data_IF_400528174712
#
_entry.id   IF_400528174712
#
_cell.length_a   1.000
_cell.length_b   1.000
_cell.length_c   1.000
_cell.angle_alpha   90.00
_cell.angle_beta   90.00
_cell.angle_gamma   90.00
#
_symmetry.space_group_name_H-M   'P 1'
#
loop_
_entity.id
_entity.type
_entity.pdbx_description
1 polymer ?
#
# COMPACT_ATOMS: atom_id res chain seq x y z
N UNK A 1 -5.47 8.68 20.76
CA UNK A 1 -4.76 7.66 19.73
C UNK A 1 -4.69 8.53 18.44
N UNK A 2 -3.68 8.23 17.38
CA UNK A 2 -3.08 8.52 16.70
C UNK A 2 -3.96 8.40 15.57
N UNK A 3 -5.12 7.84 15.28
CA UNK A 3 -6.15 7.61 14.32
C UNK A 3 -6.81 9.00 13.77
N UNK A 4 -6.87 9.44 14.63
CA UNK A 4 -7.48 11.22 14.59
C UNK A 4 -6.04 12.16 14.47
N UNK A 5 -5.17 11.78 13.87
CA UNK A 5 -3.92 12.91 13.65
C UNK A 5 -4.24 13.73 12.83
N UNK A 6 -4.89 13.56 11.63
CA UNK A 6 -5.69 14.53 10.64
C UNK A 6 -7.16 14.91 10.91
N UNK A 7 -8.21 14.23 12.12
CA UNK A 7 -9.10 15.13 12.12
C UNK A 7 -8.64 16.02 13.69
N UNK A 8 -7.39 15.77 13.98
CA UNK A 8 -6.88 16.58 15.23
C UNK A 8 -5.61 17.72 14.56
N UNK A 9 -5.38 17.51 13.66
CA UNK A 9 -4.39 18.82 12.78
C UNK A 9 -5.69 19.91 12.31
N UNK A 10 -6.73 19.31 12.02
CA UNK A 10 -7.81 20.08 10.28
C UNK A 10 -9.32 19.89 10.76
N UNK A 11 -9.74 18.84 12.30
CA UNK A 11 -10.74 18.55 12.61
C UNK A 11 -11.69 18.61 11.95
N UNK A 12 -12.91 18.25 12.39
CA UNK A 12 -14.22 17.71 11.36
C UNK A 12 -15.01 18.74 10.06
N UNK A 13 -13.98 20.27 10.05
CA UNK A 13 -14.25 20.62 8.60
C UNK A 13 -13.70 20.12 7.73
N UNK A 14 -12.64 19.06 7.50
CA UNK A 14 -12.09 18.78 6.42
C UNK A 14 -12.03 16.95 6.34
N UNK A 15 -13.35 16.89 7.37
CA UNK A 15 -13.67 15.49 7.40
C UNK A 15 -14.61 15.11 8.14
N UNK A 16 -15.57 14.94 6.98
CA UNK A 16 -17.40 14.78 7.40
C UNK A 16 -17.38 13.06 6.91
N UNK A 17 -17.44 12.39 7.88
CA UNK A 17 -17.47 10.92 8.14
C UNK A 17 -18.52 10.21 7.23
N UNK A 18 -19.35 10.62 7.12
CA UNK A 18 -21.12 10.53 6.32
C UNK A 18 -20.67 10.21 4.51
N UNK A 19 -20.16 11.94 4.43
CA UNK A 19 -20.17 12.33 3.01
C UNK A 19 -18.86 11.87 2.13
N UNK A 20 -17.57 11.64 3.19
CA UNK A 20 -16.05 10.72 3.00
C UNK A 20 -16.72 9.42 2.37
N UNK A 21 -17.75 8.76 3.18
CA UNK A 21 -17.85 7.50 3.45
C UNK A 21 -19.02 7.24 1.92
N UNK A 22 -20.08 8.31 1.56
CA UNK A 22 -20.38 8.02 0.48
C UNK A 22 -19.98 8.39 -0.72
N UNK A 23 -18.85 9.24 -1.07
CA UNK A 23 -18.12 9.75 -2.15
C UNK A 23 -17.40 7.91 -2.36
N UNK A 24 -16.55 7.74 -0.76
CA UNK A 24 -15.70 6.33 -1.63
C UNK A 24 -16.73 5.21 -2.00
N UNK A 25 -18.09 5.08 -1.39
CA UNK A 25 -18.67 4.11 -2.04
C UNK A 25 -19.07 4.22 -2.93
N UNK A 26 -19.46 5.26 -3.62
CA UNK A 26 -19.94 5.75 -4.74
C UNK A 26 -18.48 5.55 -6.01
N UNK A 27 -17.59 5.59 -5.61
CA UNK A 27 -16.35 5.64 -6.38
C UNK A 27 -16.06 4.10 -6.37
N UNK A 28 -16.25 3.45 -5.12
CA UNK A 28 -16.07 1.98 -5.52
C UNK A 28 -16.81 1.35 -5.49
N UNK A 29 -18.41 1.66 -5.99
CA UNK A 29 -19.22 1.42 -6.89
C UNK A 29 -18.81 1.12 -8.42
N UNK A 30 -18.35 1.83 -8.97
CA UNK A 30 -18.15 1.94 -9.93
C UNK A 30 -16.92 0.64 -10.53
N UNK A 31 -16.27 0.48 -9.49
CA UNK A 31 -14.99 -0.40 -9.92
C UNK A 31 -15.97 -2.23 -9.43
N UNK A 32 -17.31 -2.17 -8.30
CA UNK A 32 -17.90 -2.96 -8.01
C UNK A 32 -18.53 -3.53 -9.63
N UNK A 33 -19.41 -2.60 -10.52
CA UNK A 33 -19.24 -3.01 -11.61
C UNK A 33 -19.40 -3.23 -12.71
N UNK A 34 -17.87 -2.91 -12.71
CA UNK A 34 -16.78 -3.91 -13.29
C UNK A 34 -16.04 -4.95 -12.88
N UNK A 35 -16.72 -5.28 -11.94
CA UNK A 35 -16.59 -7.18 -11.41
C UNK A 35 -15.61 -7.19 -10.19
N UNK A 36 -15.02 -6.01 -9.26
CA UNK A 36 -14.49 -5.79 -8.15
C UNK A 36 -15.03 -6.76 -7.24
N UNK A 37 -14.50 -7.71 -6.50
CA UNK A 37 -15.28 -8.19 -5.10
C UNK A 37 -14.33 -7.74 -4.10
N UNK A 38 -13.17 -7.50 -4.43
CA UNK A 38 -12.00 -7.47 -3.06
C UNK A 38 -10.98 -6.63 -3.11
N UNK A 39 -11.16 -5.74 -2.39
CA UNK A 39 -10.15 -4.24 -2.35
C UNK A 39 -9.24 -4.53 -1.18
N UNK A 40 -8.01 -4.63 -1.78
CA UNK A 40 -6.66 -4.53 -0.88
C UNK A 40 -6.70 -2.75 -0.29
N UNK A 41 -6.98 -2.81 0.84
CA UNK A 41 -6.78 -0.93 1.48
C UNK A 41 -5.54 -1.12 1.86
N UNK A 42 -4.15 -0.83 1.49
CA UNK A 42 -3.21 0.00 1.53
C UNK A 42 -2.88 0.83 2.75
N UNK A 43 -3.46 1.59 2.94
CA UNK A 43 -3.28 2.78 3.28
C UNK A 43 -2.70 2.45 4.85
N UNK A 44 -1.59 3.14 5.16
CA UNK A 44 -1.17 2.68 5.96
C UNK A 44 -1.26 3.72 7.58
N UNK A 45 -0.48 3.38 9.14
CA UNK A 45 -0.98 4.02 10.28
C UNK A 45 -1.06 5.69 9.75
N UNK A 46 -0.20 6.31 9.29
CA UNK A 46 0.17 7.24 9.19
C UNK A 46 -0.40 8.53 8.03
N UNK A 47 -0.78 7.42 7.05
CA UNK A 47 -1.62 8.24 5.69
C UNK A 47 -3.17 8.20 6.22
N UNK A 48 -3.58 8.14 7.28
CA UNK A 48 -5.33 8.35 7.81
C UNK A 48 -5.87 7.02 7.68
N UNK A 49 -5.40 5.70 7.78
CA UNK A 49 -5.74 4.44 7.77
C UNK A 49 -7.00 4.94 8.87
N UNK A 50 -8.65 4.58 8.32
CA UNK A 50 -9.48 4.42 9.01
C UNK A 50 -10.52 3.07 9.08
N UNK A 51 -10.48 2.16 9.79
CA UNK A 51 -11.16 1.22 9.88
C UNK A 51 -12.80 1.49 9.69
N UNK A 52 -13.02 2.14 10.39
CA UNK A 52 -14.54 2.39 10.48
C UNK A 52 -14.81 2.97 9.25
N UNK A 53 -14.06 3.75 8.55
CA UNK A 53 -14.73 4.34 7.37
C UNK A 53 -14.56 3.03 6.21
N UNK A 54 -13.73 2.21 6.41
CA UNK A 54 -13.35 0.77 5.71
C UNK A 54 -14.62 0.34 5.57
N UNK A 55 -14.66 -0.24 7.22
CA UNK A 55 -16.21 -0.71 7.40
C UNK A 55 -17.42 -0.22 7.24
N UNK A 56 -17.56 0.86 6.83
CA UNK A 56 -18.76 1.32 6.45
C UNK A 56 -18.97 1.49 5.00
N UNK A 57 -17.80 1.38 4.29
CA UNK A 57 -18.07 1.64 2.70
C UNK A 57 -18.10 0.13 2.21
N UNK A 58 -17.65 -0.56 2.91
CA UNK A 58 -17.80 -2.08 2.67
C UNK A 58 -19.14 -2.72 3.06
N UNK A 59 -20.17 -2.11 4.17
CA UNK A 59 -21.71 -2.30 4.18
C UNK A 59 -21.91 -1.42 3.23
N UNK A 60 -21.99 -0.10 2.72
CA UNK A 60 -22.35 0.64 1.69
C UNK A 60 -22.23 -0.44 0.34
N UNK A 61 -21.25 -0.70 -0.01
CA UNK A 61 -20.81 -1.46 -1.08
C UNK A 61 -21.10 -2.94 -1.54
N UNK A 62 -20.94 -3.49 -0.40
CA UNK A 62 -21.15 -4.82 -0.46
C UNK A 62 -20.05 -5.67 -1.13
N UNK A 63 -18.61 -4.88 -1.00
CA UNK A 63 -17.24 -5.37 -1.27
C UNK A 63 -16.28 -5.85 -0.04
N UNK A 64 -15.57 -6.64 -0.47
CA UNK A 64 -14.90 -7.62 0.83
C UNK A 64 -13.69 -6.77 0.70
N UNK A 65 -12.87 -6.10 2.26
CA UNK A 65 -11.74 -5.11 2.35
C UNK A 65 -11.04 -6.24 2.79
N UNK A 66 -9.84 -5.97 2.48
CA UNK A 66 -8.18 -6.00 3.39
C UNK A 66 -7.86 -5.16 3.97
N UNK A 67 -8.05 -4.62 5.11
CA UNK A 67 -7.30 -3.98 5.62
C UNK A 67 -5.75 -4.11 5.78
N UNK A 68 -5.00 -2.62 6.03
CA UNK A 68 -3.09 -2.89 6.34
C UNK A 68 -2.97 -1.74 7.61
N UNK A 69 -1.89 -3.12 8.02
CA UNK A 69 -1.18 -2.82 9.14
C UNK A 69 0.27 -2.21 8.68
N UNK A 70 0.64 -0.79 9.75
CA UNK A 70 2.00 -0.11 8.86
C UNK A 70 1.97 1.04 8.55
N UNK A 71 3.42 1.42 8.30
CA UNK A 71 3.90 3.09 8.02
C UNK A 71 4.39 3.24 6.13
N UNK A 72 4.06 4.18 6.41
CA UNK A 72 4.50 4.63 5.17
C UNK A 72 5.86 5.10 5.33
N UNK A 73 6.72 5.78 3.86
CA UNK A 73 8.18 6.49 3.92
C UNK A 73 8.16 7.55 4.94
N UNK A 74 7.12 8.37 4.90
CA UNK A 74 7.27 9.57 5.50
C UNK A 74 7.61 9.63 6.99
N UNK A 75 8.81 10.06 7.67
CA UNK A 75 9.43 10.29 8.24
C UNK A 75 8.43 11.08 9.74
N UNK A 76 7.91 10.45 9.76
CA UNK A 76 6.61 11.20 11.31
C UNK A 76 7.64 11.78 12.46
N UNK A 77 7.75 12.70 13.12
CA UNK A 77 8.28 13.10 13.91
C UNK A 77 8.13 12.42 15.40
N UNK A 78 7.22 12.05 15.79
CA UNK A 78 7.13 11.05 17.07
C UNK A 78 8.10 9.60 16.77
N UNK A 79 7.87 9.38 15.64
CA UNK A 79 8.87 7.92 15.10
C UNK A 79 9.98 7.91 15.87
N UNK A 80 10.81 9.23 15.32
CA UNK A 80 11.98 8.90 15.98
C UNK A 80 12.48 8.87 17.85
N UNK A 81 11.14 9.40 18.43
CA UNK A 81 11.24 8.76 19.87
C UNK A 81 10.75 7.81 20.47
N UNK A 82 10.06 6.98 19.68
CA UNK A 82 9.78 5.43 19.62
C UNK A 82 11.03 4.67 19.32
N UNK A 83 11.01 3.54 20.29
CA UNK A 83 11.99 2.07 20.09
C UNK A 83 11.54 1.29 18.77
N UNK A 84 12.57 0.32 18.50
CA UNK A 84 12.19 -0.44 17.73
C UNK A 84 10.62 -1.41 18.36
N UNK A 85 10.67 -1.90 19.58
CA UNK A 85 9.73 -2.32 20.50
C UNK A 85 8.43 -1.84 20.13
N UNK A 86 8.37 -0.71 20.79
CA UNK A 86 6.90 0.51 20.95
C UNK A 86 6.53 0.15 19.29
N UNK A 87 7.40 0.20 18.13
CA UNK A 87 6.63 0.22 16.80
C UNK A 87 6.46 -1.14 16.91
N UNK A 88 6.98 -2.34 17.46
CA UNK A 88 6.46 -3.33 17.06
C UNK A 88 5.13 -3.78 18.03
N UNK A 89 5.07 -3.64 19.26
CA UNK A 89 4.13 -3.61 19.65
C UNK A 89 2.48 -3.05 19.24
N UNK A 90 2.95 -2.08 18.66
CA UNK A 90 1.95 -1.53 17.69
C UNK A 90 1.00 -2.14 17.06
N UNK A 91 2.02 -2.51 15.44
CA UNK A 91 1.67 -3.22 14.50
C UNK A 91 0.96 -4.58 15.42
N UNK A 92 1.48 -5.48 16.15
CA UNK A 92 1.01 -6.30 16.53
C UNK A 92 -0.06 -6.47 17.43
N UNK A 93 -0.22 -5.03 17.91
CA UNK A 93 -1.62 -5.03 18.96
C UNK A 93 -2.35 -4.56 17.50
N UNK A 94 -2.75 -4.32 16.21
CA UNK A 94 -3.33 -4.36 15.18
C UNK A 94 -3.66 -5.74 15.08
N UNK A 95 -3.23 -6.61 15.32
CA UNK A 95 -2.98 -8.21 14.24
C UNK A 95 -3.82 -9.06 15.68
N UNK A 96 -3.45 -9.15 16.99
CA UNK A 96 -3.77 -9.86 18.08
C UNK A 96 -5.50 -9.50 18.86
N UNK A 97 -5.13 -8.01 18.93
CA UNK A 97 -6.50 -7.31 19.38
C UNK A 97 -7.34 -7.07 18.60
N UNK A 98 -7.38 -6.39 16.89
CA UNK A 98 -7.84 -5.64 15.85
C UNK A 98 -7.39 -3.99 16.11
N UNK A 99 -7.84 -3.50 14.77
CA UNK A 99 -7.26 -2.10 14.33
C UNK A 99 -8.20 -1.04 15.22
N UNK A 100 -7.76 -0.39 15.87
CA UNK A 100 -8.39 0.82 16.73
C UNK A 100 -9.42 0.14 17.41
N UNK A 101 -9.29 -1.09 18.15
CA UNK A 101 -10.21 -1.18 19.17
C UNK A 101 -11.33 -1.65 18.73
N UNK A 102 -11.45 -2.00 17.54
CA UNK A 102 -12.15 -2.95 16.32
C UNK A 102 -12.15 -4.13 16.44
N UNK A 103 -12.95 -5.36 16.32
CA UNK A 103 -12.83 -6.64 15.48
C UNK A 103 -12.25 -7.05 14.38
N UNK A 104 -11.97 -6.05 14.04
CA UNK A 104 -11.16 -6.10 12.33
C UNK A 104 -9.79 -6.11 12.69
N UNK A 105 -9.22 -7.38 11.76
CA UNK A 105 -7.60 -7.60 11.73
C UNK A 105 -6.92 -7.47 10.91
N UNK A 106 -5.74 -6.77 10.38
CA UNK A 106 -5.30 -6.94 9.20
C UNK A 106 -5.23 -8.07 8.34
N UNK A 107 -4.87 -7.66 7.04
CA UNK A 107 -4.87 -9.30 6.62
C UNK A 107 -3.52 -8.80 5.54
N UNK A 108 -2.78 -7.68 5.75
CA UNK A 108 -1.65 -7.69 4.67
C UNK A 108 -1.04 -6.45 5.70
N UNK A 109 0.42 -6.23 5.68
CA UNK A 109 1.46 -5.51 6.58
C UNK A 109 1.55 -4.37 5.30
N UNK A 110 2.07 -3.22 5.55
CA UNK A 110 2.54 -2.18 4.70
C UNK A 110 3.74 -1.79 5.20
N UNK A 111 5.07 -1.34 4.77
CA UNK A 111 6.01 -0.47 4.69
C UNK A 111 6.28 0.23 3.47
N UNK A 112 7.41 1.25 3.31
CA UNK A 112 7.42 1.40 2.71
C UNK A 112 8.47 2.44 2.84
N UNK A 113 9.88 2.48 1.70
CA UNK A 113 11.09 3.26 1.10
C UNK A 113 10.70 4.20 0.30
N UNK A 114 11.11 5.55 0.34
CA UNK A 114 11.03 6.41 -0.32
C UNK A 114 12.40 6.65 -1.36
N UNK A 115 12.52 7.80 -1.71
CA UNK A 115 13.46 8.18 -2.80
C UNK A 115 14.44 8.57 -2.06
N UNK A 116 14.44 8.47 -0.74
CA UNK A 116 15.89 8.91 -0.14
C UNK A 116 16.17 7.30 0.44
N UNK A 117 16.28 6.28 0.27
CA UNK A 117 16.17 4.73 0.43
C UNK A 117 15.97 4.78 1.69
N UNK A 118 16.93 3.47 2.34
CA UNK A 118 17.04 3.00 3.73
C UNK A 118 17.23 3.79 4.90
N UNK A 119 16.70 4.93 5.31
CA UNK A 119 17.57 5.89 6.43
C UNK A 119 16.97 5.25 7.22
N UNK A 120 18.27 5.13 8.92
CA UNK A 120 17.72 4.69 9.95
C UNK A 120 16.45 4.52 10.51
N UNK A 121 15.70 5.55 10.30
CA UNK A 121 14.64 5.26 11.09
C UNK A 121 13.70 4.31 10.54
N UNK A 122 13.89 4.46 9.10
CA UNK A 122 13.20 3.27 7.50
C UNK A 122 13.70 2.29 8.02
N UNK A 123 14.82 2.00 8.48
CA UNK A 123 15.42 0.68 8.80
C UNK A 123 14.47 0.29 10.26
N UNK A 124 14.52 1.34 11.17
CA UNK A 124 14.14 0.71 12.22
C UNK A 124 12.64 0.22 11.90
N UNK A 125 12.06 0.95 11.48
CA UNK A 125 10.51 0.62 10.95
C UNK A 125 10.03 -0.28 10.38
N UNK A 126 11.24 -0.31 9.31
CA UNK A 126 11.03 -2.08 8.03
C UNK A 126 11.68 -3.39 8.84
N UNK A 127 12.80 -3.05 10.09
CA UNK A 127 12.75 -4.19 10.91
C UNK A 127 11.26 -4.56 11.97
N UNK A 128 10.79 -3.76 12.36
CA UNK A 128 9.52 -4.19 13.48
C UNK A 128 8.67 -4.87 13.03
N UNK A 129 8.44 -4.12 11.52
CA UNK A 129 7.72 -4.76 10.20
C UNK A 129 7.99 -6.17 9.84
N UNK A 130 9.04 -6.32 9.77
CA UNK A 130 9.41 -7.64 9.10
C UNK A 130 9.39 -8.44 10.38
N UNK A 131 9.69 -8.41 12.16
CA UNK A 131 9.21 -9.12 13.20
C UNK A 131 8.32 -9.86 12.73
N UNK A 132 6.71 -8.46 13.22
CA UNK A 132 5.73 -8.66 12.91
C UNK A 132 5.23 -9.83 11.79
N UNK A 133 5.70 -9.43 10.31
CA UNK A 133 5.57 -10.38 8.68
C UNK A 133 5.96 -11.99 9.59
N UNK A 134 6.75 -12.12 9.67
CA UNK A 134 7.81 -13.15 10.55
C UNK A 134 7.03 -14.01 11.54
N UNK A 135 5.88 -13.65 12.05
CA UNK A 135 5.60 -14.26 13.82
C UNK A 135 3.52 -14.25 13.09
N UNK A 136 3.72 -13.69 12.24
CA UNK A 136 1.78 -13.50 12.22
C UNK A 136 1.73 -14.18 10.70
N UNK A 137 2.35 -14.18 10.03
CA UNK A 137 2.64 -14.49 8.62
C UNK A 137 1.79 -14.07 7.77
N UNK A 138 1.70 -12.62 7.63
CA UNK A 138 1.24 -12.03 7.28
C UNK A 138 2.15 -11.10 5.90
N UNK A 139 1.49 -11.24 4.61
CA UNK A 139 2.07 -10.47 3.20
C UNK A 139 2.49 -9.70 3.95
N UNK A 140 3.61 -8.59 2.87
CA UNK A 140 4.39 -7.61 3.17
C UNK A 140 3.95 -6.39 2.07
N UNK A 141 3.11 -5.81 1.73
CA UNK A 141 3.50 -4.69 0.80
C UNK A 141 4.54 -3.35 1.01
N UNK A 142 5.24 -3.63 0.62
CA UNK A 142 6.57 -2.87 0.48
C UNK A 142 6.45 -1.26 -0.66
N UNK A 143 6.10 -0.19 -0.36
CA UNK A 143 5.75 0.66 -1.35
C UNK A 143 7.68 1.14 -1.41
N UNK A 144 8.25 0.62 -2.49
CA UNK A 144 9.20 1.26 -3.14
C UNK A 144 9.23 2.16 -4.08
N UNK A 145 10.61 3.45 -4.76
CA UNK A 145 10.89 3.97 -5.89
C UNK A 145 12.09 3.02 -6.48
N UNK A 146 11.57 2.96 -7.76
CA UNK A 146 12.47 1.87 -8.37
C UNK A 146 13.55 2.39 -8.77
N UNK A 147 13.40 3.72 -8.99
CA UNK A 147 14.44 4.58 -9.64
C UNK A 147 15.67 4.46 -8.31
N UNK A 148 15.95 3.94 -7.17
CA UNK A 148 16.73 3.97 -6.27
C UNK A 148 17.41 2.94 -6.21
N UNK A 149 17.02 1.66 -7.31
CA UNK A 149 17.30 0.64 -6.52
C UNK A 149 17.55 -0.13 -5.73
N UNK A 150 16.45 0.11 -4.38
CA UNK A 150 16.18 -0.03 -2.86
C UNK A 150 15.45 -1.15 -2.79
N UNK A 151 14.93 -1.73 -3.62
CA UNK A 151 14.67 -3.48 -3.90
C UNK A 151 15.36 -4.28 -3.12
N UNK A 152 16.77 -4.80 -3.68
CA UNK A 152 17.48 -5.78 -3.47
C UNK A 152 17.98 -5.29 -1.19
N UNK A 153 18.09 -3.83 -0.95
CA UNK A 153 18.39 -4.23 0.31
C UNK A 153 16.57 -3.97 1.38
N UNK A 154 15.56 -3.74 0.75
CA UNK A 154 14.35 -3.97 1.79
C UNK A 154 14.20 -5.63 1.70
N UNK A 155 14.70 -6.15 0.63
CA UNK A 155 14.43 -8.07 0.58
C UNK A 155 15.62 -8.63 1.45
N UNK A 156 17.01 -7.80 1.74
CA UNK A 156 18.05 -8.18 2.88
C UNK A 156 17.42 -7.86 3.63
N UNK A 157 17.24 -6.71 4.42
CA UNK A 157 16.65 -6.51 5.27
C UNK A 157 15.32 -7.24 6.23
N UNK A 158 14.36 -7.60 5.42
CA UNK A 158 13.20 -8.41 5.58
C UNK A 158 13.84 -10.02 5.58
N UNK A 159 14.80 -10.34 5.28
CA UNK A 159 15.02 -11.44 5.10
C UNK A 159 15.82 -11.79 6.60
N UNK A 160 16.60 -10.60 7.02
CA UNK A 160 17.38 -10.71 8.41
C UNK A 160 16.66 -10.96 9.37
N UNK A 161 15.23 -10.74 9.06
CA UNK A 161 14.00 -10.54 10.27
C UNK A 161 13.38 -12.30 10.02
N UNK A 162 13.88 -13.08 9.02
CA UNK A 162 13.54 -14.38 8.45
C UNK A 162 11.79 -14.61 7.83
N UNK A 163 11.78 -13.60 7.18
CA UNK A 163 10.36 -13.10 6.19
C UNK A 163 10.89 -13.41 4.61
N UNK A 164 10.73 -14.33 3.73
CA UNK A 164 10.98 -15.01 3.05
C UNK A 164 10.39 -14.29 1.94
N UNK A 165 11.32 -13.62 1.24
CA UNK A 165 10.93 -12.88 -0.43
C UNK A 165 9.57 -13.74 -1.16
N UNK A 166 9.14 -14.40 -1.22
CA UNK A 166 7.96 -14.85 -1.61
C UNK A 166 6.66 -14.65 -0.71
N UNK A 167 7.10 -13.85 0.33
CA UNK A 167 5.96 -12.67 1.32
C UNK A 167 5.99 -11.62 1.39
N UNK A 168 7.09 -11.18 0.21
CA UNK A 168 7.11 -9.51 -0.12
C UNK A 168 6.47 -9.07 -1.68
N UNK A 169 5.73 -7.68 -1.45
CA UNK A 169 5.63 -7.74 -2.88
C UNK A 169 6.27 -6.31 -2.83
N UNK A 170 6.82 -5.87 -3.88
CA UNK A 170 7.89 -4.78 -4.10
C UNK A 170 6.37 -3.86 -5.11
N UNK A 171 5.81 -2.76 -4.21
CA UNK A 171 4.70 -1.78 -4.64
C UNK A 171 6.17 -0.96 -5.86
N UNK A 172 4.94 -0.54 -6.93
CA UNK A 172 5.00 0.38 -7.76
C UNK A 172 6.62 0.28 -8.42
N UNK A 173 6.89 -1.23 -8.60
CA UNK A 173 7.79 -1.55 -9.86
C UNK A 173 7.37 -0.88 -10.94
N UNK A 174 6.56 -0.81 -11.28
CA UNK A 174 5.73 -0.80 -13.06
C UNK A 174 6.14 0.98 -13.41
N UNK A 175 7.07 1.65 -12.04
CA UNK A 175 7.13 2.79 -12.32
C UNK A 175 8.65 2.30 -13.21
N UNK A 176 8.81 1.42 -13.33
CA UNK A 176 10.60 1.72 -13.90
C UNK A 176 10.18 0.41 -15.62
N UNK A 177 10.53 0.70 -16.58
CA UNK A 177 10.74 -0.08 -17.55
C UNK A 177 12.67 -0.72 -17.63
N UNK A 178 13.18 -0.98 -16.05
CA UNK A 178 14.85 -1.25 -16.59
C UNK A 178 14.87 -3.16 -15.92
N UNK A 179 14.34 -3.75 -16.70
CA UNK A 179 14.41 -5.37 -16.63
C UNK A 179 15.24 -5.96 -16.15
N UNK A 180 16.25 -5.41 -16.32
CA UNK A 180 17.57 -6.37 -15.29
C UNK A 180 17.15 -5.95 -14.00
N UNK A 181 17.01 -5.16 -13.45
CA UNK A 181 16.12 -4.59 -12.09
C UNK A 181 15.31 -5.47 -11.52
N UNK A 182 14.33 -5.56 -12.74
CA UNK A 182 12.87 -6.40 -12.09
C UNK A 182 13.14 -7.63 -11.98
N UNK A 183 14.16 -8.51 -13.26
CA UNK A 183 14.25 -9.66 -13.11
C UNK A 183 14.84 -10.06 -11.74
N UNK A 184 16.25 -9.25 -11.55
CA UNK A 184 16.49 -9.36 -10.37
C UNK A 184 16.12 -9.84 -8.65
N UNK A 185 15.20 -8.65 -9.42
CA UNK A 185 14.07 -8.93 -7.79
C UNK A 185 12.66 -10.03 -8.03
N UNK A 186 12.83 -10.54 -8.77
CA UNK A 186 12.08 -11.77 -9.61
C UNK A 186 12.60 -12.81 -8.72
N UNK A 187 13.64 -13.54 -9.43
CA UNK A 187 14.75 -13.93 -9.23
C UNK A 187 15.24 -14.41 -7.91
N UNK A 188 15.04 -13.69 -7.02
CA UNK A 188 15.00 -13.45 -4.86
C UNK A 188 13.77 -13.69 -5.25
N UNK A 189 12.36 -14.30 -5.46
CA UNK A 189 11.21 -14.71 -5.43
C UNK A 189 10.26 -14.12 -4.65
N UNK A 190 10.29 -12.25 -4.83
CA UNK A 190 9.65 -11.60 -4.42
C UNK A 190 8.37 -11.49 -5.42
N UNK A 191 7.18 -10.73 -5.10
CA UNK A 191 5.79 -10.40 -6.26
C UNK A 191 6.33 -8.85 -6.83
N UNK A 192 6.28 -8.60 -7.30
CA UNK A 192 6.31 -7.27 -7.93
C UNK A 192 4.74 -6.61 -8.02
N UNK A 193 4.92 -5.31 -7.42
CA UNK A 193 3.41 -4.30 -7.60
C UNK A 193 3.88 -3.99 -9.14
N UNK A 194 2.96 -4.36 -9.97
CA UNK A 194 2.78 -3.59 -11.30
C UNK A 194 1.67 -2.54 -11.35
N UNK A 195 1.64 -1.59 -10.40
CA UNK A 195 0.51 -0.60 -10.20
C UNK A 195 0.64 0.60 -10.77
N UNK A 196 -0.26 1.35 -10.25
CA UNK A 196 -0.36 3.07 -10.92
C UNK A 196 -0.72 2.98 -12.11
N UNK A 197 -1.82 2.15 -13.08
CA UNK A 197 -2.60 2.49 -14.18
C UNK A 197 -3.08 3.65 -13.71
N UNK A 198 -3.23 4.35 -15.06
CA UNK A 198 -3.96 5.96 -14.89
C UNK A 198 -2.67 7.11 -14.16
N UNK A 199 -1.79 6.76 -13.92
CA UNK A 199 -1.12 7.93 -12.89
C UNK A 199 0.10 8.06 -14.79
N UNK A 200 -0.57 7.73 -15.71
CA UNK A 200 0.99 7.70 -16.39
C UNK A 200 1.79 8.92 -16.92
N UNK A 201 1.06 9.75 -16.28
CA UNK A 201 1.96 11.55 -16.43
C UNK A 201 3.15 11.53 -15.47
N UNK A 202 3.51 10.56 -14.38
CA UNK A 202 4.66 10.89 -13.51
C UNK A 202 6.00 10.12 -13.98
N UNK A 203 6.30 8.93 -14.25
CA UNK A 203 6.99 8.21 -14.34
C UNK A 203 8.00 7.55 -15.35
N UNK A 204 6.43 6.63 -15.95
CA UNK A 204 6.20 5.62 -16.97
C UNK A 204 4.88 6.08 -17.57
N UNK A 205 5.24 6.22 -19.03
CA UNK A 205 3.50 5.95 -19.63
C UNK A 205 3.65 4.43 -19.63
N UNK A 206 1.57 4.55 -20.18
CA UNK A 206 1.04 3.56 -20.38
C UNK A 206 1.39 2.47 -21.27
N UNK A 207 2.14 3.06 -22.39
CA UNK A 207 2.01 2.26 -23.21
C UNK A 207 3.89 1.47 -22.93
N UNK A 208 4.86 1.57 -22.69
CA UNK A 208 6.27 1.04 -21.89
C UNK A 208 5.70 1.18 -20.32
N UNK A 209 5.01 0.70 -19.76
CA UNK A 209 4.39 -0.39 -18.87
C UNK A 209 4.00 -1.48 -19.10
N UNK A 210 2.92 -1.13 -20.04
CA UNK A 210 2.54 -2.47 -20.73
C UNK A 210 3.67 -3.47 -21.63
N UNK A 211 4.52 -2.81 -22.43
CA UNK A 211 5.47 -3.47 -22.93
C UNK A 211 6.68 -4.38 -21.87
N UNK A 212 6.78 -3.41 -20.78
CA UNK A 212 7.59 -4.51 -19.81
C UNK A 212 7.32 -5.20 -19.31
N UNK A 213 5.80 -5.27 -18.40
CA UNK A 213 4.47 -6.29 -18.05
C UNK A 213 5.18 -7.67 -18.94
N UNK A 214 4.68 -7.22 -20.63
CA UNK A 214 4.79 -8.10 -21.73
C UNK A 214 6.13 -8.69 -21.39
N UNK A 215 7.28 -8.03 -21.40
CA UNK A 215 8.51 -8.81 -21.45
C UNK A 215 8.65 -9.73 -20.48
N UNK A 216 8.23 -9.26 -19.03
CA UNK A 216 8.16 -10.27 -18.09
C UNK A 216 7.50 -11.25 -18.35
N UNK A 217 6.30 -11.26 -18.58
CA UNK A 217 5.28 -12.35 -18.91
C UNK A 217 6.32 -13.78 -20.16
N UNK A 218 6.86 -12.76 -21.36
CA UNK A 218 7.38 -13.98 -22.42
C UNK A 218 8.77 -14.62 -21.59
N UNK A 219 9.07 -14.19 -20.23
CA UNK A 219 10.56 -14.21 -19.93
C UNK A 219 9.81 -15.39 -18.31
N UNK A 220 8.38 -15.51 -18.54
CA UNK A 220 7.94 -16.66 -17.87
C UNK A 220 7.58 -16.18 -16.11
N UNK A 221 7.52 -14.24 -16.22
CA UNK A 221 7.51 -14.11 -14.51
C UNK A 221 5.75 -13.57 -14.32
N UNK A 222 5.38 -13.87 -15.12
CA UNK A 222 3.60 -13.51 -15.42
C UNK A 222 2.80 -14.25 -14.06
N UNK A 223 3.20 -15.38 -13.41
CA UNK A 223 3.05 -16.00 -12.09
C UNK A 223 3.37 -14.79 -10.64
N UNK A 224 4.42 -13.75 -10.84
CA UNK A 224 5.04 -13.23 -9.84
C UNK A 224 4.57 -11.29 -9.89
N UNK A 225 3.66 -11.26 -11.00
CA UNK A 225 3.70 -10.16 -11.50
C UNK A 225 1.61 -9.82 -10.27
N UNK A 226 1.79 -8.41 -9.83
CA UNK A 226 0.00 -8.13 -9.32
C UNK A 226 0.31 -7.05 -10.35
N UNK A 227 -0.88 -6.56 -10.78
CA UNK A 227 -1.49 -5.67 -11.46
C UNK A 227 -2.65 -4.90 -10.67
N UNK A 228 -2.33 -3.72 -10.44
CA UNK A 228 -3.21 -2.49 -9.36
C UNK A 228 -3.31 -1.31 -10.12
N UNK A 229 -3.96 -0.37 -9.00
CA UNK A 229 -4.28 0.82 -10.16
C UNK A 229 -3.18 1.87 -8.89
N UNK A 230 -3.09 1.08 -7.14
CA UNK A 230 -2.88 2.68 -6.61
C UNK A 230 -3.63 3.67 -6.12
N UNK A 231 -4.86 3.38 -6.43
CA UNK A 231 -6.16 4.62 -6.56
C UNK A 231 -6.52 4.69 -5.20
N UNK A 232 -6.91 6.12 -5.07
CA UNK A 232 -7.46 6.56 -3.87
C UNK A 232 -9.03 6.93 -4.28
N UNK A 233 -9.43 6.06 -3.07
CA UNK A 233 -11.16 6.44 -3.24
C UNK A 233 -11.70 7.47 -2.75
N UNK A 234 -10.55 8.06 -1.91
CA UNK A 234 -10.68 9.41 -1.22
C UNK A 234 -9.20 9.88 -0.79
N UNK A 235 -9.07 11.48 -0.64
CA UNK A 235 -7.72 11.79 -0.20
C UNK A 235 -8.05 13.12 0.89
N UNK A 236 -8.09 12.95 1.97
CA UNK A 236 -8.54 14.42 2.66
C UNK A 236 -7.94 15.63 2.91
N UNK A 237 -6.34 15.33 2.92
CA UNK A 237 -4.99 16.09 2.80
C UNK A 237 -5.03 17.18 1.39
N UNK A 238 -6.30 16.92 0.45
CA UNK A 238 -6.05 17.71 -0.78
C UNK A 238 -7.38 18.54 -0.73
N UNK A 239 -7.85 19.96 -1.11
CA UNK A 239 -8.79 20.39 -0.79
C UNK A 239 -9.89 20.23 -2.00
N UNK A 240 -9.86 19.61 -2.78
CA UNK A 240 -10.60 18.81 -3.90
C UNK A 240 -10.81 17.26 -4.04
N UNK A 241 -11.40 16.26 -3.91
CA UNK A 241 -11.78 15.23 -4.19
C UNK A 241 -12.04 15.10 -5.61
N UNK A 242 -12.44 16.86 -6.16
CA UNK A 242 -11.94 16.34 -7.63
C UNK A 242 -10.82 16.42 -8.51
N UNK A 243 -9.46 16.59 -7.52
CA UNK A 243 -8.64 16.17 -7.76
C UNK A 243 -8.27 14.70 -8.53
N UNK A 244 -8.91 13.83 -7.79
CA UNK A 244 -9.13 12.21 -8.47
C UNK A 244 -9.86 12.01 -9.67
N UNK A 245 -9.46 12.61 -10.32
CA UNK A 245 -10.32 12.85 -11.85
C UNK A 245 -9.48 11.40 -12.23
N UNK A 246 -8.00 11.07 -11.72
CA UNK A 246 -7.36 10.41 -12.06
C UNK A 246 -7.61 8.80 -11.25
N UNK A 247 -8.97 9.04 -10.47
CA UNK A 247 -9.39 7.72 -10.26
C UNK A 247 -10.44 7.39 -10.84
N UNK A 248 -10.61 7.54 -12.17
CA UNK A 248 -11.14 6.75 -12.90
C UNK A 248 -11.38 5.25 -13.10
N UNK A 249 -11.70 4.76 -12.46
CA UNK A 249 -12.12 3.14 -11.90
C UNK A 249 -12.66 2.74 -13.67
N UNK A 250 -12.74 3.05 -14.61
CA UNK A 250 -13.18 2.58 -15.71
C UNK A 250 -11.75 2.34 -16.88
N UNK A 251 -10.71 2.82 -16.46
CA UNK A 251 -9.47 2.43 -16.49
C UNK A 251 -8.86 0.74 -16.57
N UNK A 252 -9.74 -0.12 -15.33
CA UNK A 252 -9.88 -1.34 -15.07
C UNK A 252 -10.60 -2.11 -16.47
N UNK A 253 -10.80 -1.57 -17.55
CA UNK A 253 -11.54 -2.18 -18.59
C UNK A 253 -10.60 -1.73 -19.56
N UNK A 254 -9.75 -0.88 -19.60
CA UNK A 254 -9.24 -0.13 -20.60
C UNK A 254 -8.19 -0.38 -21.05
N UNK A 255 -7.38 -1.05 -19.66
CA UNK A 255 -6.13 -1.00 -19.43
C UNK A 255 -5.66 -2.83 -18.52
N UNK A 256 -6.22 -3.88 -18.73
CA UNK A 256 -6.63 -4.94 -18.43
C UNK A 256 -7.60 -5.96 -19.80
#
# INVERSE_FOLDING_TARGET
SLHDALPIYFGARFFEFDQVAEIAAGQLGKAKALGVRTVVDGTPVNLGRDIRLIREVARRTGLNFIASTGFYYQEEPWLYFRDEEEIYDLLMGDCADGISGTDSKPGILKAGVGRGGLTPLLQKVLHATGRVAKETGLPLFCHHDPSTAAGGAILDLLASCGVPASRVILGHSGDTDNLEYLTAMLERGCWLGMDRFGFCDRDLGLEPRVDTIAALCRAGWGHRLLLSHDLAAYLAFWDSWETTKHSDWLHLKEDY
#
